data_IF_228430570290
#
_entry.id   IF_228430570290
#
_cell.length_a   1.000
_cell.length_b   1.000
_cell.length_c   1.000
_cell.angle_alpha   90.00
_cell.angle_beta   90.00
_cell.angle_gamma   90.00
#
_symmetry.space_group_name_H-M   'P 1'
#
loop_
_entity.id
_entity.type
_entity.pdbx_description
1 polymer ?
#
# COMPACT_ATOMS: atom_id res chain seq x y z
N UNK A 1 11.44 -2.08 23.72
CA UNK A 1 10.61 -1.37 24.16
C UNK A 1 9.13 -1.77 23.64
N UNK A 2 8.25 -1.95 24.56
CA UNK A 2 7.01 -2.40 24.42
C UNK A 2 6.42 -0.61 23.93
N UNK A 3 5.66 -1.09 22.96
CA UNK A 3 4.98 0.25 22.32
C UNK A 3 3.73 0.14 22.76
N UNK A 4 2.88 0.75 23.92
CA UNK A 4 1.16 -0.10 23.66
C UNK A 4 0.81 1.14 23.20
N UNK A 5 0.62 0.39 22.15
CA UNK A 5 -0.47 0.70 21.08
C UNK A 5 -1.80 0.71 21.94
N UNK A 6 -2.72 2.09 22.03
CA UNK A 6 -4.73 1.33 21.83
C UNK A 6 -4.68 1.27 20.77
N UNK A 7 -4.63 -0.28 20.67
CA UNK A 7 -5.51 -0.71 19.26
C UNK A 7 -6.69 -0.77 19.33
N UNK A 8 -7.35 0.52 18.83
CA UNK A 8 -9.04 0.14 18.39
C UNK A 8 -9.47 -0.97 17.62
N UNK A 9 -10.12 -1.68 17.69
CA UNK A 9 -10.77 -2.70 16.73
C UNK A 9 -10.93 -1.91 15.87
N UNK A 10 -11.74 -2.69 14.66
CA UNK A 10 -12.34 -2.52 12.97
C UNK A 10 -13.70 -1.62 13.58
N UNK A 11 -14.43 -2.43 14.27
CA UNK A 11 -15.73 -1.84 14.85
C UNK A 11 -15.60 -0.74 15.33
N UNK A 12 -15.16 0.12 16.41
CA UNK A 12 -14.81 0.95 17.26
C UNK A 12 -14.31 1.91 15.69
N UNK A 13 -13.55 1.60 15.33
CA UNK A 13 -13.23 2.72 13.97
C UNK A 13 -14.10 3.08 12.88
N UNK A 14 -14.52 1.93 13.04
CA UNK A 14 -15.58 2.67 11.36
C UNK A 14 -16.78 2.60 11.84
N UNK A 15 -17.16 2.44 12.98
CA UNK A 15 -18.70 3.02 13.84
C UNK A 15 -18.32 4.70 14.44
N UNK A 16 -16.85 5.14 14.53
CA UNK A 16 -16.99 6.47 15.12
C UNK A 16 -15.95 6.91 14.61
N UNK A 17 -16.18 6.87 13.04
CA UNK A 17 -15.20 7.54 11.94
C UNK A 17 -15.13 8.83 11.64
N UNK A 18 -16.86 9.86 12.01
CA UNK A 18 -16.91 11.04 12.41
C UNK A 18 -15.71 11.49 13.39
N UNK A 19 -15.89 10.97 14.37
CA UNK A 19 -15.48 11.91 15.57
C UNK A 19 -13.79 11.42 15.42
N UNK A 20 -13.44 10.23 14.80
CA UNK A 20 -11.88 9.87 14.89
C UNK A 20 -11.40 10.94 13.25
N UNK A 21 -12.00 11.27 12.49
CA UNK A 21 -11.82 12.24 11.56
C UNK A 21 -11.32 13.49 11.72
N UNK A 22 -12.22 14.13 12.90
CA UNK A 22 -12.27 14.99 13.15
C UNK A 22 -11.32 15.41 14.63
N UNK A 23 -10.81 14.46 15.30
CA UNK A 23 -10.15 13.98 16.01
C UNK A 23 -8.58 14.14 15.57
N UNK A 24 -8.54 13.61 14.41
CA UNK A 24 -6.88 13.05 13.89
C UNK A 24 -6.75 14.76 13.34
N UNK A 25 -7.35 15.15 12.03
CA UNK A 25 -7.58 17.17 11.68
C UNK A 25 -6.92 17.62 13.02
N UNK A 26 -7.42 17.48 14.34
CA UNK A 26 -7.29 18.19 15.33
C UNK A 26 -5.88 18.01 15.59
N UNK A 27 -5.09 17.04 15.98
CA UNK A 27 -4.07 16.33 16.31
C UNK A 27 -3.23 16.85 15.60
N UNK A 28 -3.42 16.78 14.20
CA UNK A 28 -2.67 17.10 12.73
C UNK A 28 -2.19 18.49 13.34
N UNK A 29 -3.54 19.42 13.03
CA UNK A 29 -3.17 20.84 13.36
C UNK A 29 -2.75 21.36 14.39
N UNK A 30 -2.57 20.49 15.58
CA UNK A 30 -1.85 21.30 16.66
C UNK A 30 -0.65 20.71 16.31
N UNK A 31 -0.21 19.91 16.29
CA UNK A 31 0.85 19.04 15.70
C UNK A 31 1.65 19.96 14.96
N UNK A 32 1.26 20.30 13.99
CA UNK A 32 1.91 21.65 12.82
C UNK A 32 1.31 23.06 13.16
N UNK A 33 0.86 23.73 13.64
CA UNK A 33 -0.06 24.64 14.02
C UNK A 33 1.09 25.82 13.89
N UNK A 34 1.93 25.53 13.79
CA UNK A 34 3.50 26.43 14.21
C UNK A 34 4.46 26.63 13.02
N UNK A 35 4.40 25.57 12.56
CA UNK A 35 5.13 25.13 11.11
C UNK A 35 5.33 26.02 9.93
N UNK A 36 6.28 26.46 9.23
CA UNK A 36 6.41 27.26 8.25
C UNK A 36 5.36 27.47 7.36
N UNK A 37 4.75 25.98 6.81
CA UNK A 37 3.41 25.58 6.03
C UNK A 37 2.31 26.23 6.99
N UNK A 38 1.92 26.07 7.62
CA UNK A 38 0.71 25.81 8.47
C UNK A 38 0.22 27.47 9.01
N UNK A 39 1.47 28.09 9.74
CA UNK A 39 1.57 29.32 9.99
C UNK A 39 1.15 30.51 9.10
N UNK A 40 1.31 30.03 7.58
CA UNK A 40 1.08 31.12 6.92
C UNK A 40 -0.98 31.03 6.18
N UNK A 41 -0.95 30.40 6.68
CA UNK A 41 -2.80 29.78 6.32
C UNK A 41 -3.67 30.08 7.99
N UNK A 42 -3.00 29.59 8.55
CA UNK A 42 -3.69 29.46 9.79
C UNK A 42 -3.63 30.20 11.42
N UNK A 43 -2.40 30.92 10.96
CA UNK A 43 -1.66 31.65 12.16
C UNK A 43 -1.54 31.27 13.36
N UNK A 44 -1.68 29.32 13.62
CA UNK A 44 -1.63 29.21 14.91
C UNK A 44 -3.04 28.51 15.59
N UNK A 45 -4.13 28.66 14.48
CA UNK A 45 -5.13 28.06 15.11
C UNK A 45 -5.41 26.64 14.05
N UNK A 46 -6.38 25.41 14.80
CA UNK A 46 -6.52 24.22 14.78
C UNK A 46 -7.91 24.26 13.92
N UNK A 47 -8.42 24.94 13.81
CA UNK A 47 -10.24 25.19 13.62
C UNK A 47 -9.79 24.65 11.85
N UNK A 48 -11.16 23.16 12.02
CA UNK A 48 -11.43 22.80 10.98
C UNK A 48 -12.03 23.42 9.69
N UNK A 49 -12.64 24.55 10.36
CA UNK A 49 -13.53 25.64 8.79
C UNK A 49 -12.22 26.58 8.05
N UNK A 50 -11.66 26.94 9.23
CA UNK A 50 -10.42 27.99 9.00
C UNK A 50 -9.69 27.25 7.75
N UNK A 51 -9.83 26.00 8.19
CA UNK A 51 -8.75 24.51 7.60
C UNK A 51 -8.83 24.59 6.21
N UNK A 52 -10.21 24.49 6.20
CA UNK A 52 -10.59 24.27 4.72
C UNK A 52 -11.06 25.53 4.10
N UNK A 53 -11.08 26.38 4.32
CA UNK A 53 -11.34 27.98 3.42
C UNK A 53 -9.66 28.17 3.58
N UNK A 54 -8.50 28.41 4.17
CA UNK A 54 -7.56 28.94 3.99
C UNK A 54 -6.21 28.14 3.14
N UNK A 55 -6.46 26.72 3.61
CA UNK A 55 -5.32 25.62 3.07
C UNK A 55 -5.41 25.17 1.96
N UNK A 56 -5.10 25.65 0.60
CA UNK A 56 -4.89 25.32 -0.74
C UNK A 56 -5.05 24.23 -1.31
N UNK A 57 -5.93 23.43 -2.06
CA UNK A 57 -5.30 21.91 -2.31
C UNK A 57 -4.02 22.10 -3.70
N UNK A 58 -2.70 21.74 -3.48
CA UNK A 58 -1.88 21.87 -4.14
C UNK A 58 -0.43 21.04 -3.64
N UNK A 59 -0.10 20.40 -4.77
CA UNK A 59 0.90 19.91 -4.47
C UNK A 59 2.32 20.79 -4.75
N UNK A 60 2.52 21.78 -5.78
CA UNK A 60 3.50 22.85 -5.99
C UNK A 60 3.34 23.78 -5.02
N UNK A 61 2.42 24.38 -3.92
CA UNK A 61 2.33 25.06 -2.88
C UNK A 61 3.39 24.29 -1.28
N UNK A 62 3.72 22.66 -1.88
CA UNK A 62 3.94 22.11 -0.56
C UNK A 62 5.52 21.59 -1.05
N UNK A 63 5.58 21.41 -2.59
CA UNK A 63 6.54 20.56 -2.92
C UNK A 63 8.16 21.92 -2.75
N UNK A 64 8.17 23.06 -2.47
CA UNK A 64 9.05 23.78 -2.12
C UNK A 64 9.56 24.09 -0.69
N UNK A 65 8.83 23.24 0.09
CA UNK A 65 8.94 23.15 1.39
C UNK A 65 9.32 21.80 1.79
N UNK A 66 8.85 20.73 1.36
CA UNK A 66 9.55 19.39 0.52
C UNK A 66 11.07 19.43 0.75
N UNK A 67 11.67 20.21 -0.77
CA UNK A 67 13.13 20.25 -1.31
C UNK A 67 13.63 20.80 0.12
N UNK A 68 12.84 21.95 1.23
CA UNK A 68 13.87 22.76 1.91
C UNK A 68 14.53 21.58 2.89
N UNK A 69 13.78 20.76 3.30
CA UNK A 69 13.96 19.83 4.58
C UNK A 69 14.70 18.54 3.75
N UNK A 70 14.85 18.32 2.35
CA UNK A 70 15.42 17.61 1.86
C UNK A 70 17.49 18.14 1.54
N UNK A 71 17.34 19.63 1.57
CA UNK A 71 18.53 20.34 1.51
C UNK A 71 18.79 20.05 2.79
N UNK A 72 18.43 20.21 3.87
CA UNK A 72 18.75 20.07 5.11
C UNK A 72 17.94 21.45 6.06
N UNK A 73 17.12 22.29 5.32
CA UNK A 73 16.46 23.20 6.49
C UNK A 73 15.58 21.96 8.13
N UNK A 74 15.73 22.25 9.26
CA UNK A 74 14.66 21.60 9.54
C UNK A 74 13.31 21.46 9.56
N UNK A 75 12.74 20.23 10.32
CA UNK A 75 11.60 19.65 9.64
C UNK A 75 10.03 20.54 9.93
N UNK A 76 10.51 21.64 11.14
CA UNK A 76 9.47 22.65 11.64
C UNK A 76 8.77 23.53 10.15
N UNK A 77 9.84 23.54 9.22
CA UNK A 77 9.38 24.45 8.28
C UNK A 77 7.76 23.56 7.41
N UNK A 78 7.73 22.23 7.59
CA UNK A 78 6.46 21.24 6.79
C UNK A 78 5.61 20.65 8.26
N UNK A 79 6.45 19.77 9.15
CA UNK A 79 6.13 19.28 10.11
C UNK A 79 6.41 19.03 11.48
N UNK A 80 5.94 19.14 12.51
CA UNK A 80 6.71 19.62 14.11
C UNK A 80 6.77 18.12 14.75
N UNK A 81 6.82 17.04 14.18
CA UNK A 81 7.75 15.72 14.42
C UNK A 81 8.88 15.95 13.13
N UNK A 82 10.24 15.21 13.55
CA UNK A 82 11.11 15.40 12.91
C UNK A 82 11.14 14.34 11.62
N UNK A 83 11.55 14.74 10.50
CA UNK A 83 11.54 14.12 9.14
C UNK A 83 12.59 12.95 9.10
N UNK A 84 12.62 11.89 9.45
CA UNK A 84 13.51 10.71 9.18
C UNK A 84 13.58 10.18 7.99
N UNK A 85 13.07 10.34 6.76
CA UNK A 85 13.27 9.77 5.50
C UNK A 85 12.41 10.55 4.50
N UNK A 86 12.81 10.24 3.76
CA UNK A 86 11.40 10.58 2.33
C UNK A 86 11.72 8.89 1.47
N UNK A 87 9.86 9.06 1.15
CA UNK A 87 9.49 8.01 -0.14
C UNK A 87 9.88 8.41 -1.47
N UNK A 88 9.85 8.20 -2.18
CA UNK A 88 10.06 8.53 -3.73
C UNK A 88 8.84 7.31 -4.38
N UNK A 89 8.03 8.37 -4.62
CA UNK A 89 6.82 7.73 -5.62
C UNK A 89 7.58 7.54 -7.55
N UNK A 90 6.81 6.47 -7.91
CA UNK A 90 6.66 6.17 -9.79
C UNK A 90 6.38 7.73 -10.25
N UNK A 91 5.52 8.74 -9.68
CA UNK A 91 4.86 9.65 -10.63
C UNK A 91 5.98 10.69 -10.54
N UNK A 92 6.80 11.43 -11.90
CA UNK A 92 7.34 12.49 -12.28
C UNK A 92 6.28 13.70 -11.83
N UNK A 93 7.26 14.61 -11.47
CA UNK A 93 7.00 16.14 -11.90
C UNK A 93 7.74 16.84 -12.50
N UNK A 94 7.64 17.67 -13.09
CA UNK A 94 9.09 18.33 -13.75
C UNK A 94 9.90 17.58 -14.35
N UNK A 95 9.97 16.18 -14.81
CA UNK A 95 10.91 15.15 -15.14
C UNK A 95 11.88 15.04 -14.22
N UNK A 96 11.49 15.33 -12.69
CA UNK A 96 12.20 14.48 -11.40
C UNK A 96 11.32 13.71 -10.83
N UNK A 97 11.17 12.52 -9.64
CA UNK A 97 10.35 12.05 -8.86
C UNK A 97 9.97 12.55 -7.80
N UNK A 98 8.65 12.53 -7.71
CA UNK A 98 8.25 12.96 -6.54
C UNK A 98 8.41 12.56 -4.96
N UNK A 99 8.97 13.14 -4.25
CA UNK A 99 9.07 12.84 -3.02
C UNK A 99 8.22 13.24 -1.41
N UNK A 100 8.12 12.34 -0.72
CA UNK A 100 6.93 12.66 -0.15
C UNK A 100 7.67 12.33 2.09
N UNK A 101 7.40 13.73 2.40
CA UNK A 101 8.41 13.22 3.72
C UNK A 101 7.94 12.65 4.81
N UNK A 102 8.41 11.57 5.61
CA UNK A 102 7.83 10.70 6.31
C UNK A 102 8.90 10.57 7.96
N UNK A 103 8.22 10.47 8.72
CA UNK A 103 8.52 10.28 10.17
C UNK A 103 7.75 8.78 10.92
N UNK A 104 8.33 8.76 12.25
CA UNK A 104 7.64 7.71 12.95
C UNK A 104 6.50 7.75 12.71
N UNK A 105 5.43 8.29 12.49
CA UNK A 105 3.90 7.98 12.25
C UNK A 105 2.84 7.46 11.59
N UNK A 106 3.93 7.24 10.30
CA UNK A 106 3.53 6.51 9.09
C UNK A 106 3.75 5.00 9.54
N UNK A 107 5.21 5.26 10.56
CA UNK A 107 5.67 3.69 10.94
C UNK A 107 4.03 2.70 11.88
N UNK A 108 4.45 3.75 12.74
CA UNK A 108 2.92 3.08 13.58
C UNK A 108 1.67 3.22 12.85
N UNK A 109 0.94 3.54 12.02
CA UNK A 109 -0.14 3.48 11.09
C UNK A 109 -0.16 1.90 10.25
N UNK A 110 1.70 1.85 10.39
CA UNK A 110 1.72 0.60 9.66
C UNK A 110 1.75 -0.41 10.23
N UNK A 111 2.04 -0.14 11.04
CA UNK A 111 1.88 -1.36 12.22
C UNK A 111 0.39 -1.50 12.66
N UNK A 112 -0.24 -0.47 12.96
CA UNK A 112 -1.58 -0.37 13.48
C UNK A 112 -2.55 -0.87 12.03
N UNK A 113 -2.32 -0.79 10.69
CA UNK A 113 -3.56 -1.61 9.58
C UNK A 113 -2.86 -3.07 10.02
N UNK A 114 -2.02 -3.33 10.11
CA UNK A 114 -1.41 -5.00 10.30
C UNK A 114 -1.96 -5.70 11.28
N UNK A 115 -2.00 -4.74 12.60
CA UNK A 115 -2.76 -5.55 13.51
C UNK A 115 -4.71 -5.44 13.17
N UNK A 116 -4.86 -4.53 12.38
CA UNK A 116 -6.13 -4.56 12.29
C UNK A 116 -6.44 -5.79 11.21
N UNK A 117 -5.54 -6.07 9.94
CA UNK A 117 -5.88 -7.23 9.16
C UNK A 117 -5.73 -8.46 9.68
N UNK A 118 -5.08 -8.82 10.61
CA UNK A 118 -4.44 -10.14 11.42
C UNK A 118 -5.78 -11.36 11.63
N UNK A 119 -6.18 -10.58 12.26
CA UNK A 119 -7.78 -11.58 12.61
C UNK A 119 -8.71 -11.79 11.36
N UNK A 120 -8.33 -11.24 10.30
CA UNK A 120 -9.37 -11.35 8.97
C UNK A 120 -8.62 -12.79 8.51
N UNK A 121 -7.19 -12.58 8.69
CA UNK A 121 -6.58 -13.73 7.72
C UNK A 121 -6.48 -14.52 8.39
N UNK A 122 -6.19 -14.73 10.01
CA UNK A 122 -6.36 -16.02 10.71
C UNK A 122 -7.61 -16.84 10.49
N UNK A 123 -8.64 -16.46 9.77
CA UNK A 123 -10.00 -16.85 9.07
C UNK A 123 -9.64 -18.13 8.01
N UNK A 124 -8.48 -18.06 7.49
CA UNK A 124 -8.33 -17.89 6.28
C UNK A 124 -6.69 -18.91 6.41
N UNK A 125 -6.03 -19.08 7.30
CA UNK A 125 -4.95 -19.73 7.62
C UNK A 125 -5.24 -20.16 8.82
N UNK A 126 -5.06 -21.54 8.46
CA UNK A 126 -5.63 -22.37 10.10
C UNK A 126 -3.96 -22.16 10.85
N UNK A 127 -3.91 -22.14 11.95
CA UNK A 127 -2.35 -21.66 12.42
C UNK A 127 -1.69 -23.68 12.85
N UNK A 128 -1.73 -24.06 11.83
CA UNK A 128 -1.44 -25.72 12.17
C UNK A 128 -0.22 -25.69 12.32
N UNK A 129 1.03 -25.36 13.12
CA UNK A 129 2.24 -25.59 13.22
C UNK A 129 3.00 -26.22 12.57
N UNK A 130 4.00 -24.81 11.87
CA UNK A 130 5.23 -25.54 10.90
C UNK A 130 4.48 -24.59 9.75
N UNK A 131 3.82 -23.98 9.44
CA UNK A 131 3.30 -23.43 8.27
C UNK A 131 4.25 -21.94 8.05
N UNK A 132 4.35 -21.61 6.93
CA UNK A 132 5.51 -20.06 6.23
C UNK A 132 4.63 -19.84 5.11
N UNK A 133 4.90 -18.23 5.25
CA UNK A 133 4.67 -17.53 4.22
C UNK A 133 5.71 -17.70 3.22
N UNK A 134 5.39 -17.81 1.67
CA UNK A 134 6.80 -17.72 0.55
C UNK A 134 6.39 -15.89 0.25
N UNK A 135 7.05 -15.52 0.98
CA UNK A 135 6.79 -13.99 0.58
C UNK A 135 7.88 -13.87 -0.53
N UNK A 136 7.83 -13.26 -1.73
CA UNK A 136 8.38 -12.29 -2.87
C UNK A 136 8.33 -10.94 -2.61
N UNK A 137 9.82 -10.29 -2.20
CA UNK A 137 9.99 -8.98 -1.96
C UNK A 137 11.09 -8.39 -1.75
N UNK A 138 11.25 -7.24 -2.91
CA UNK A 138 12.61 -6.69 -2.98
C UNK A 138 13.06 -5.26 -2.60
N UNK A 139 14.22 -5.16 -1.86
CA UNK A 139 14.93 -3.93 -1.15
C UNK A 139 15.55 -3.43 -2.83
N UNK A 140 15.00 -2.41 -3.05
CA UNK A 140 16.00 -1.31 -3.75
C UNK A 140 17.24 -0.88 -2.76
N UNK A 141 17.87 -0.29 -3.17
CA UNK A 141 18.98 0.39 -2.73
C UNK A 141 18.48 2.03 -2.09
N UNK A 142 18.91 2.13 -1.10
CA UNK A 142 18.34 3.36 -0.66
C UNK A 142 19.57 4.76 -1.19
N UNK A 143 19.09 5.88 -1.97
CA UNK A 143 19.81 6.94 -2.14
C UNK A 143 19.26 7.63 -0.70
N UNK A 144 20.31 8.91 -1.27
CA UNK A 144 20.26 10.44 -0.01
C UNK A 144 19.78 11.57 -0.57
N UNK A 145 18.82 12.41 -0.31
CA UNK A 145 19.14 13.60 0.07
C UNK A 145 20.35 14.58 -0.03
N UNK A 146 20.22 15.74 -0.27
CA UNK A 146 21.67 16.60 -0.24
C UNK A 146 21.91 16.66 1.64
N UNK A 147 21.19 16.84 2.22
CA UNK A 147 21.17 16.67 3.72
C UNK A 147 21.56 15.23 4.36
N UNK A 148 21.74 14.11 3.88
CA UNK A 148 21.69 12.75 4.01
C UNK A 148 20.81 12.40 4.29
N UNK A 149 19.51 12.59 4.53
CA UNK A 149 18.74 11.72 4.64
C UNK A 149 18.30 10.58 3.50
N UNK A 150 17.61 9.27 4.23
CA UNK A 150 17.50 7.95 3.10
C UNK A 150 16.23 8.65 2.33
N UNK A 151 16.69 8.19 1.13
CA UNK A 151 14.93 8.16 0.23
C UNK A 151 14.67 6.53 -0.54
N UNK A 152 13.57 6.39 -0.70
CA UNK A 152 13.30 4.93 -0.46
C UNK A 152 12.02 5.04 -1.31
N UNK A 153 11.51 3.73 -1.81
CA UNK A 153 10.05 3.11 -2.15
C UNK A 153 9.69 2.69 -0.33
N UNK A 154 8.50 3.06 -0.41
CA UNK A 154 7.46 2.66 1.03
C UNK A 154 8.26 1.18 1.49
N UNK A 155 8.19 0.44 0.29
CA UNK A 155 8.60 -0.95 0.71
C UNK A 155 9.72 -1.33 0.92
N UNK A 156 10.74 -0.89 0.35
CA UNK A 156 12.24 -0.93 1.06
C UNK A 156 12.64 -0.04 2.08
N UNK A 157 11.81 1.06 2.63
CA UNK A 157 12.09 1.52 3.46
C UNK A 157 11.82 0.64 4.89
N UNK A 158 10.70 -0.19 4.96
CA UNK A 158 10.02 -0.94 5.74
C UNK A 158 10.81 -1.78 5.93
N UNK A 159 11.43 -3.22 4.78
CA UNK A 159 11.93 -3.85 5.20
C UNK A 159 13.86 -3.18 5.52
N UNK A 160 14.39 -2.59 5.26
CA UNK A 160 15.69 -2.00 5.83
C UNK A 160 15.51 -1.65 7.47
N UNK A 161 14.25 -1.16 7.85
CA UNK A 161 13.79 -1.14 9.40
C UNK A 161 14.82 -2.28 10.22
N UNK A 162 15.05 -1.85 11.62
CA UNK A 162 15.54 -3.00 12.80
C UNK A 162 14.26 -3.38 13.43
N UNK A 163 12.84 -3.22 12.81
CA UNK A 163 11.80 -3.85 13.10
C UNK A 163 11.71 -5.17 12.16
N UNK A 164 12.11 -4.61 11.32
CA UNK A 164 11.48 -5.94 10.05
C UNK A 164 12.88 -6.96 10.35
N UNK A 165 13.84 -6.26 10.98
CA UNK A 165 14.74 -7.08 11.12
C UNK A 165 15.24 -8.47 12.00
N UNK A 166 14.06 -7.64 13.25
CA UNK A 166 14.62 -8.35 14.19
C UNK A 166 13.07 -9.10 14.19
N UNK A 167 11.90 -9.69 13.11
CA UNK A 167 10.71 -10.25 13.13
C UNK A 167 11.50 -11.56 13.10
N UNK A 168 10.58 -12.67 13.52
CA UNK A 168 11.39 -14.41 13.17
C UNK A 168 11.35 -14.97 11.78
N UNK A 169 12.30 -14.73 11.57
CA UNK A 169 12.72 -15.22 10.10
C UNK A 169 11.85 -17.13 9.79
N UNK A 170 11.11 -17.44 11.55
CA UNK A 170 10.75 -18.70 11.05
C UNK A 170 9.22 -18.66 10.10
N UNK A 171 8.87 -17.84 9.93
CA UNK A 171 7.39 -17.30 9.39
C UNK A 171 7.45 -17.07 8.39
N UNK A 172 8.73 -17.01 7.56
CA UNK A 172 8.91 -16.93 6.14
C UNK A 172 9.91 -17.99 5.52
N UNK A 173 9.54 -18.66 4.05
CA UNK A 173 10.81 -19.75 3.43
C UNK A 173 11.72 -18.97 3.23
N UNK A 174 12.30 -17.55 3.19
CA UNK A 174 13.23 -16.76 3.12
C UNK A 174 13.93 -15.86 3.65
N UNK A 175 15.26 -16.25 3.86
CA UNK A 175 15.96 -15.23 5.09
C UNK A 175 15.91 -13.68 4.35
N UNK A 176 15.88 -13.11 5.81
CA UNK A 176 16.45 -11.58 5.43
C UNK A 176 17.27 -11.08 4.65
N UNK A 177 18.19 -12.05 4.21
CA UNK A 177 19.54 -12.10 3.93
C UNK A 177 19.14 -11.77 1.76
N UNK A 178 17.91 -12.73 1.68
CA UNK A 178 17.73 -13.26 0.43
C UNK A 178 16.47 -11.51 0.01
N UNK A 179 15.91 -11.13 0.82
CA UNK A 179 14.79 -9.79 0.47
C UNK A 179 15.49 -9.12 0.55
N UNK A 180 17.01 -8.73 1.13
CA UNK A 180 17.74 -7.22 1.70
C UNK A 180 18.76 -7.12 0.55
N UNK A 181 19.16 -8.20 -0.50
CA UNK A 181 19.50 -8.58 -1.62
C UNK A 181 19.61 -7.55 -2.48
N UNK A 182 20.56 -6.17 -3.03
CA UNK A 182 20.57 -5.07 -3.92
C UNK A 182 19.80 -6.03 -5.55
N UNK A 183 20.67 -7.30 -5.48
CA UNK A 183 20.43 -7.96 -7.12
C UNK A 183 18.95 -8.15 -7.05
N UNK A 184 17.80 -7.59 -7.69
CA UNK A 184 16.70 -8.71 -7.94
C UNK A 184 16.65 -9.61 -8.40
N UNK A 185 17.72 -10.34 -9.39
CA UNK A 185 17.51 -11.65 -10.24
C UNK A 185 18.37 -12.36 -9.44
N UNK A 186 19.19 -12.39 -8.45
CA UNK A 186 19.71 -13.11 -7.57
C UNK A 186 18.23 -13.30 -6.12
N UNK A 187 18.16 -11.94 -5.58
CA UNK A 187 16.98 -12.16 -4.84
C UNK A 187 16.00 -12.87 -5.27
N UNK A 188 15.41 -13.04 -6.21
CA UNK A 188 14.11 -13.50 -6.88
C UNK A 188 14.44 -15.09 -7.22
N UNK A 189 15.66 -15.43 -7.97
CA UNK A 189 16.36 -16.85 -7.48
C UNK A 189 16.30 -17.95 -6.44
N UNK A 190 16.66 -16.73 -5.52
CA UNK A 190 16.88 -17.46 -3.92
C UNK A 190 15.61 -17.72 -3.34
N UNK A 191 14.61 -16.43 -3.56
CA UNK A 191 13.50 -16.22 -2.83
C UNK A 191 12.47 -17.77 -3.57
N UNK A 192 12.81 -18.18 -5.07
CA UNK A 192 11.82 -19.59 -5.36
C UNK A 192 12.93 -20.60 -5.02
N UNK A 193 13.83 -20.97 -4.95
CA UNK A 193 14.97 -21.70 -4.51
C UNK A 193 14.56 -21.94 -3.12
N UNK A 194 14.28 -20.75 -1.89
CA UNK A 194 14.27 -21.25 -0.76
C UNK A 194 12.67 -21.66 -0.36
N UNK A 195 11.45 -20.94 -1.42
CA UNK A 195 10.35 -21.47 -1.26
C UNK A 195 9.94 -22.95 -1.61
N UNK A 196 10.78 -23.80 -3.02
CA UNK A 196 10.79 -25.03 -3.11
C UNK A 196 10.94 -26.03 -1.82
N UNK A 197 12.25 -25.55 -1.49
CA UNK A 197 13.20 -26.79 -1.22
C UNK A 197 11.86 -26.46 0.28
N UNK A 198 11.27 -25.69 0.95
CA UNK A 198 10.29 -25.79 1.67
C UNK A 198 8.80 -25.57 1.12
N UNK A 199 8.52 -25.91 0.44
CA UNK A 199 6.93 -26.29 -0.25
C UNK A 199 5.85 -27.10 0.63
N UNK A 200 6.47 -27.96 1.33
CA UNK A 200 5.63 -28.80 2.03
C UNK A 200 5.32 -28.22 3.18
N UNK A 201 6.00 -27.13 3.57
CA UNK A 201 5.53 -25.58 4.87
C UNK A 201 5.03 -24.63 4.40
N UNK A 202 4.52 -24.48 3.41
CA UNK A 202 4.21 -23.27 2.05
C UNK A 202 2.34 -22.69 2.49
N UNK A 203 1.67 -22.21 2.85
CA UNK A 203 0.70 -22.38 3.02
C UNK A 203 0.00 -21.02 2.49
N UNK A 204 0.95 -20.22 2.11
CA UNK A 204 0.76 -18.84 1.69
C UNK A 204 1.90 -18.38 0.53
N UNK A 205 2.05 -17.94 -0.62
CA UNK A 205 2.83 -17.08 -1.45
C UNK A 205 2.14 -16.15 -1.61
N UNK A 206 3.18 -15.12 -1.08
CA UNK A 206 2.70 -13.87 -1.71
C UNK A 206 3.46 -12.94 -2.10
N UNK A 207 3.03 -11.21 -2.58
CA UNK A 207 3.79 -10.48 -3.24
C UNK A 207 2.72 -8.82 -2.54
N UNK A 208 4.12 -7.98 -2.90
CA UNK A 208 3.10 -6.58 -2.54
C UNK A 208 1.73 -6.15 -3.85
N UNK A 209 2.34 -6.82 -5.14
CA UNK A 209 1.74 -6.79 -6.22
C UNK A 209 1.96 -7.73 -7.10
N UNK A 210 0.59 -7.69 -8.07
CA UNK A 210 0.21 -8.92 -9.09
C UNK A 210 0.87 -8.97 -9.93
N UNK A 211 1.75 -8.26 -10.43
CA UNK A 211 2.96 -8.19 -11.46
C UNK A 211 4.24 -9.17 -10.86
N UNK A 212 4.42 -8.50 -9.12
CA UNK A 212 5.60 -9.06 -8.79
C UNK A 212 5.47 -10.98 -8.36
N UNK A 213 4.48 -11.29 -7.84
CA UNK A 213 3.84 -12.84 -8.05
C UNK A 213 4.06 -13.19 -9.91
N UNK A 214 3.43 -12.45 -10.42
CA UNK A 214 3.39 -13.29 -12.08
C UNK A 214 5.03 -13.11 -12.96
N UNK A 215 5.77 -12.27 -12.30
CA UNK A 215 7.08 -12.11 -13.00
C UNK A 215 7.78 -13.16 -12.37
N UNK A 216 7.37 -13.76 -10.75
CA UNK A 216 8.57 -14.87 -10.05
C UNK A 216 7.82 -16.00 -10.88
N UNK A 217 6.57 -16.10 -11.30
CA UNK A 217 6.21 -17.14 -12.20
C UNK A 217 6.90 -17.41 -13.26
N UNK A 218 6.97 -16.43 -14.48
CA UNK A 218 7.56 -16.21 -15.90
C UNK A 218 9.34 -16.61 -15.06
N UNK A 219 9.60 -15.96 -13.91
CA UNK A 219 11.48 -16.58 -14.04
C UNK A 219 11.33 -17.87 -13.64
N UNK A 220 10.34 -18.39 -12.59
CA UNK A 220 10.93 -19.76 -12.31
C UNK A 220 10.52 -20.75 -13.84
N UNK A 221 9.64 -20.14 -14.73
CA UNK A 221 9.28 -21.30 -16.17
C UNK A 221 10.90 -21.54 -17.14
N UNK A 222 11.15 -19.49 -16.88
CA UNK A 222 12.77 -19.78 -17.34
C UNK A 222 14.02 -20.42 -17.05
N UNK A 223 13.73 -20.45 -15.66
CA UNK A 223 15.05 -20.81 -14.98
C UNK A 223 15.04 -21.95 -14.48
N UNK A 224 13.63 -22.46 -14.24
CA UNK A 224 13.96 -24.48 -13.52
C UNK A 224 14.54 -24.96 -13.71
N UNK A 225 15.45 -25.06 -14.84
CA UNK A 225 16.27 -25.64 -15.23
C UNK A 225 17.40 -25.57 -14.09
N UNK A 226 17.72 -23.94 -14.03
CA UNK A 226 18.77 -23.96 -13.11
C UNK A 226 18.89 -24.16 -11.56
N UNK A 227 17.18 -24.33 -11.26
CA UNK A 227 16.72 -25.30 -9.79
C UNK A 227 16.18 -26.61 -10.53
N UNK A 228 16.99 -27.50 -11.04
CA UNK A 228 16.56 -28.55 -11.49
C UNK A 228 17.18 -29.65 -10.68
N UNK A 229 17.63 -29.07 -9.30
CA UNK A 229 17.31 -30.25 -7.90
C UNK A 229 16.11 -30.57 -7.42
N UNK A 230 15.30 -29.68 -7.82
CA UNK A 230 13.69 -30.21 -7.61
C UNK A 230 13.15 -29.85 -9.16
N UNK A 231 12.47 -31.56 -8.93
CA UNK A 231 11.88 -31.64 -10.26
C UNK A 231 10.12 -30.98 -10.52
N UNK A 232 9.43 -30.44 -10.95
CA UNK A 232 8.72 -30.60 -12.12
C UNK A 232 8.70 -29.75 -13.24
N UNK A 233 7.71 -29.94 -14.17
CA UNK A 233 7.95 -28.62 -15.54
C UNK A 233 6.28 -28.06 -16.05
N UNK A 234 6.09 -26.66 -15.85
CA UNK A 234 5.49 -26.22 -16.60
C UNK A 234 4.84 -24.86 -16.05
N UNK A 235 4.43 -23.49 -16.35
CA UNK A 235 3.87 -23.18 -17.76
C UNK A 235 4.53 -21.68 -18.27
N UNK A 236 3.52 -21.17 -18.41
CA UNK A 236 3.85 -19.47 -19.14
C UNK A 236 2.38 -19.09 -19.74
N UNK A 237 1.40 -17.33 -19.49
CA UNK A 237 2.31 -16.16 -18.70
C UNK A 237 0.90 -15.43 -19.22
N UNK A 238 1.04 -14.23 -18.38
CA UNK A 238 -0.04 -12.88 -18.59
C UNK A 238 -1.03 -12.83 -17.62
N UNK A 239 -0.95 -12.11 -16.68
CA UNK A 239 -0.47 -11.63 -14.98
C UNK A 239 -1.78 -11.25 -14.18
N UNK A 240 -3.10 -11.78 -14.69
CA UNK A 240 -3.98 -11.69 -13.76
C UNK A 240 -4.84 -12.96 -14.08
N UNK A 241 -5.71 -13.20 -15.22
CA UNK A 241 -5.94 -14.15 -15.86
C UNK A 241 -4.83 -15.44 -16.20
N UNK A 242 -3.79 -15.25 -15.63
CA UNK A 242 -2.26 -16.37 -15.37
C UNK A 242 -2.02 -16.65 -13.89
N UNK A 243 -2.85 -15.63 -12.91
CA UNK A 243 -2.98 -15.82 -11.43
C UNK A 243 -3.80 -16.61 -11.07
N UNK A 244 -4.99 -16.55 -11.53
CA UNK A 244 -6.28 -17.04 -11.74
C UNK A 244 -5.83 -18.80 -12.26
N UNK A 245 -4.95 -19.01 -13.34
CA UNK A 245 -4.35 -19.84 -13.97
C UNK A 245 -3.22 -21.01 -13.22
N UNK A 246 -2.39 -19.95 -12.84
CA UNK A 246 -1.24 -21.04 -11.76
C UNK A 246 -2.50 -21.34 -10.62
N UNK A 247 -2.82 -20.47 -10.09
CA UNK A 247 -3.71 -20.44 -8.61
C UNK A 247 -5.03 -21.36 -9.07
N UNK A 248 -5.42 -22.35 -10.09
CA UNK A 248 -6.62 -23.15 -10.37
C UNK A 248 -8.07 -22.95 -9.40
N UNK A 249 -8.33 -21.90 -9.42
CA UNK A 249 -9.44 -21.17 -9.04
C UNK A 249 -8.88 -20.75 -7.18
N UNK A 250 -8.07 -20.18 -6.79
CA UNK A 250 -7.43 -20.26 -5.34
C UNK A 250 -8.16 -18.47 -5.04
N UNK A 251 -7.98 -18.58 -3.84
CA UNK A 251 -8.58 -17.13 -2.83
C UNK A 251 -7.78 -16.19 -3.76
N UNK A 252 -7.82 -15.05 -4.51
CA UNK A 252 -6.48 -13.75 -4.52
C UNK A 252 -7.16 -13.01 -3.69
N UNK A 253 -5.91 -13.03 -2.35
CA UNK A 253 -6.41 -12.20 -1.08
C UNK A 253 -6.10 -10.75 -1.84
N UNK A 254 -6.89 -9.24 -2.47
CA UNK A 254 -6.55 -8.27 -2.00
C UNK A 254 -6.70 -7.82 -0.94
N UNK A 255 -5.62 -7.47 0.03
CA UNK A 255 -5.49 -7.13 1.28
C UNK A 255 -5.82 -5.80 2.09
N UNK A 256 -5.24 -4.37 0.88
CA UNK A 256 -5.01 -2.94 1.50
C UNK A 256 -4.84 -2.13 0.41
N UNK A 257 -5.16 -0.95 0.41
CA UNK A 257 -4.74 -0.12 -0.33
C UNK A 257 -3.86 1.18 0.49
N UNK A 258 -2.85 1.49 -0.04
CA UNK A 258 -2.11 2.42 0.20
C UNK A 258 -1.05 2.67 -0.35
N UNK A 259 -0.74 4.36 -0.36
CA UNK A 259 0.09 4.75 -1.52
C UNK A 259 1.65 5.36 -0.17
N UNK A 260 2.35 6.37 -1.09
CA UNK A 260 3.64 7.01 -0.10
C UNK A 260 3.35 8.03 0.84
N UNK A 261 2.12 8.77 0.45
CA UNK A 261 1.03 9.79 1.08
C UNK A 261 0.73 9.27 2.65
N UNK A 262 -0.36 8.32 2.34
CA UNK A 262 -1.04 7.49 3.30
C UNK A 262 -1.22 6.18 3.32
N UNK A 263 -1.72 5.24 4.23
CA UNK A 263 -2.40 3.99 4.27
C UNK A 263 -3.72 4.50 4.17
N UNK A 264 -5.02 3.79 3.47
CA UNK A 264 -6.74 4.18 3.19
C UNK A 264 -7.13 3.43 3.84
N UNK A 265 -6.82 1.95 3.58
CA UNK A 265 -8.04 1.09 3.98
C UNK A 265 -7.69 -0.29 3.61
N UNK A 266 -8.41 -0.84 3.88
CA UNK A 266 -8.07 -3.09 4.00
C UNK A 266 -9.56 -2.74 3.37
N UNK A 267 -9.38 -4.21 2.65
CA UNK A 267 -10.17 -4.88 2.13
C UNK A 267 -10.97 -5.97 3.68
N UNK A 268 -11.99 -5.49 3.84
CA UNK A 268 -12.73 -7.11 4.99
C UNK A 268 -13.76 -7.99 4.67
N UNK A 269 -13.60 -8.17 3.49
CA UNK A 269 -14.06 -9.04 2.64
C UNK A 269 -13.14 -9.68 1.51
N UNK A 270 -12.05 -10.49 2.40
CA UNK A 270 -10.85 -11.10 1.78
C UNK A 270 -11.19 -12.24 0.35
N UNK A 271 -12.67 -12.70 0.82
CA UNK A 271 -13.14 -13.56 0.05
C UNK A 271 -13.94 -12.67 -1.19
N UNK A 272 -13.73 -12.04 -1.45
CA UNK A 272 -14.50 -10.93 -2.64
C UNK A 272 -13.80 -11.38 -3.73
N UNK A 273 -14.41 -11.53 -4.88
CA UNK A 273 -13.92 -11.65 -6.40
C UNK A 273 -13.00 -10.44 -6.80
N UNK A 274 -11.93 -10.43 -7.41
CA UNK A 274 -11.27 -9.24 -7.13
C UNK A 274 -11.69 -8.29 -7.98
N UNK A 275 -12.74 -8.11 -8.74
CA UNK A 275 -13.44 -7.19 -9.47
C UNK A 275 -14.52 -6.43 -8.86
N UNK A 276 -15.04 -7.34 -7.98
CA UNK A 276 -15.50 -7.25 -6.40
C UNK A 276 -15.01 -6.80 -5.23
N UNK A 277 -13.84 -6.21 -5.18
CA UNK A 277 -12.72 -5.69 -4.21
C UNK A 277 -13.66 -4.43 -3.37
N UNK A 278 -13.44 -4.56 -2.07
CA UNK A 278 -13.60 -2.67 -1.67
C UNK A 278 -12.88 -2.28 -0.58
N UNK A 279 -12.00 -1.36 -0.39
CA UNK A 279 -11.06 -0.99 0.49
C UNK A 279 -12.11 -0.10 1.59
N UNK A 280 -12.36 -0.57 2.92
CA UNK A 280 -12.68 0.07 4.05
C UNK A 280 -11.81 1.57 4.60
N UNK A 281 -12.05 2.57 4.69
CA UNK A 281 -11.08 3.42 4.85
C UNK A 281 -11.30 3.55 6.18
N UNK A 282 -9.81 3.57 6.50
CA UNK A 282 -9.32 3.59 7.94
C UNK A 282 -9.01 4.71 8.53
N UNK A 283 -9.97 5.51 9.31
CA UNK A 283 -10.15 6.73 9.75
C UNK A 283 -9.10 7.75 10.67
N UNK A 284 -8.48 6.52 11.23
CA UNK A 284 -7.28 7.10 11.94
C UNK A 284 -5.77 6.94 11.12
N UNK A 285 -5.72 6.84 10.12
CA UNK A 285 -4.46 6.91 9.30
C UNK A 285 -4.58 8.34 8.89
N UNK A 286 -5.38 8.99 8.35
CA UNK A 286 -4.75 10.26 8.01
C UNK A 286 -6.59 11.20 8.19
N UNK A 287 -6.43 12.62 7.89
CA UNK A 287 -7.53 13.31 7.61
C UNK A 287 -8.09 13.29 6.13
N UNK A 288 -8.85 12.79 5.45
CA UNK A 288 -9.56 12.46 4.23
C UNK A 288 -10.43 13.06 3.85
N UNK A 289 -10.70 14.19 2.64
CA UNK A 289 -11.11 14.86 2.05
C UNK A 289 -11.28 14.42 0.55
N UNK A 290 -12.53 14.57 -0.12
CA UNK A 290 -12.59 14.02 -1.36
C UNK A 290 -13.28 15.26 -2.64
N UNK A 291 -13.01 15.05 -3.89
CA UNK A 291 -13.55 16.22 -4.75
C UNK A 291 -14.47 15.16 -5.70
N UNK A 292 -15.45 15.48 -5.69
CA UNK A 292 -16.27 14.83 -6.35
C UNK A 292 -15.97 15.14 -7.97
N UNK A 293 -16.07 14.08 -8.88
CA UNK A 293 -15.54 13.97 -10.22
C UNK A 293 -16.78 14.25 -10.87
N UNK A 294 -17.80 14.32 -10.90
CA UNK A 294 -19.42 14.31 -11.60
C UNK A 294 -19.55 15.60 -12.26
N UNK A 295 -20.30 15.94 -13.36
CA UNK A 295 -19.96 17.02 -14.32
C UNK A 295 -20.71 18.08 -14.11
N UNK A 296 -21.82 18.25 -13.10
CA UNK A 296 -22.53 19.77 -12.55
C UNK A 296 -21.58 20.05 -11.44
N UNK A 297 -20.88 19.40 -10.52
CA UNK A 297 -20.44 20.24 -9.37
C UNK A 297 -18.77 19.81 -9.27
N UNK A 298 -17.65 20.06 -10.41
CA UNK A 298 -16.18 19.45 -10.51
C UNK A 298 -15.44 19.54 -8.95
N UNK A 299 -15.81 20.88 -8.31
CA UNK A 299 -15.07 21.55 -7.36
C UNK A 299 -15.50 21.13 -6.07
N UNK A 300 -16.89 20.23 -5.75
CA UNK A 300 -16.92 20.19 -4.19
C UNK A 300 -16.74 19.04 -3.42
N UNK A 301 -15.78 19.61 -2.59
CA UNK A 301 -15.01 19.27 -1.44
C UNK A 301 -15.93 18.41 -0.15
N UNK A 302 -16.27 17.32 -0.25
CA UNK A 302 -16.24 16.38 0.97
C UNK A 302 -15.87 16.58 2.09
N UNK A 303 -16.11 15.61 3.08
CA UNK A 303 -15.61 14.88 4.29
C UNK A 303 -15.16 14.15 3.68
N UNK A 304 -14.95 13.02 4.59
CA UNK A 304 -15.01 11.53 4.63
C UNK A 304 -16.42 10.78 4.66
N UNK A 305 -17.35 11.64 5.63
CA UNK A 305 -18.38 10.97 6.31
C UNK A 305 -19.49 11.65 4.99
N UNK A 306 -19.18 12.34 4.18
CA UNK A 306 -20.44 12.77 3.39
C UNK A 306 -20.21 12.93 1.47
N UNK A 307 -19.41 11.30 1.66
CA UNK A 307 -19.22 11.02 -0.11
C UNK A 307 -20.65 10.17 0.12
N UNK A 308 -21.20 9.98 -1.42
CA UNK A 308 -22.37 9.23 -1.58
C UNK A 308 -22.12 8.25 -2.60
N UNK A 309 -22.84 7.05 -1.98
CA UNK A 309 -23.05 6.18 -2.73
C UNK A 309 -23.20 5.89 -4.04
N UNK A 310 -21.87 5.27 -4.89
CA UNK A 310 -21.89 5.09 -6.86
C UNK A 310 -21.61 6.41 -6.87
N UNK A 311 -21.32 7.50 -6.06
CA UNK A 311 -20.18 8.57 -6.89
C UNK A 311 -18.62 7.90 -6.98
N UNK A 312 -18.05 9.05 -7.96
CA UNK A 312 -16.55 9.45 -7.99
C UNK A 312 -15.76 10.54 -7.37
N UNK A 313 -14.56 10.30 -6.71
CA UNK A 313 -14.07 11.62 -5.98
C UNK A 313 -12.47 10.89 -6.08
N UNK A 314 -11.96 12.29 -6.62
CA UNK A 314 -10.25 12.51 -6.36
C UNK A 314 -10.41 12.18 -4.61
N UNK A 315 -9.08 11.35 -4.25
CA UNK A 315 -8.50 11.76 -2.74
C UNK A 315 -7.76 12.68 -2.54
N UNK A 316 -8.25 13.29 -1.47
CA UNK A 316 -7.26 14.43 -0.50
C UNK A 316 -6.80 13.79 0.59
N UNK A 317 -5.40 13.98 0.86
CA UNK A 317 -4.58 13.75 2.03
C UNK A 317 -3.71 14.80 3.41
N UNK A 318 -4.39 14.66 4.21
CA UNK A 318 -3.72 15.65 5.29
C UNK A 318 -3.17 14.67 6.46
N UNK A 319 -2.11 14.71 6.79
CA UNK A 319 -1.30 13.76 7.37
C UNK A 319 -0.27 14.58 8.70
N UNK A 320 0.35 13.54 9.36
CA UNK A 320 1.42 14.03 10.09
C UNK A 320 2.73 14.13 10.58
N UNK A 321 2.75 14.16 8.41
CA UNK A 321 4.20 14.49 8.10
C UNK A 321 4.00 15.41 7.12
N UNK A 322 3.62 16.37 6.70
CA UNK A 322 3.53 17.71 6.46
C UNK A 322 3.04 17.76 5.02
N UNK A 323 2.02 16.79 4.46
CA UNK A 323 1.05 16.99 3.90
C UNK A 323 -0.48 17.82 4.12
N UNK A 324 -0.66 18.57 3.24
CA UNK A 324 -1.86 19.29 3.86
C UNK A 324 -2.94 19.32 2.30
N UNK A 325 -3.74 18.86 2.54
CA UNK A 325 -5.10 18.90 1.41
C UNK A 325 -4.33 18.24 0.33
N UNK A 326 -2.99 17.11 0.12
CA UNK A 326 -2.85 16.73 -1.11
C UNK A 326 -3.56 15.88 -1.96
N UNK A 327 -3.48 16.18 -2.93
CA UNK A 327 -4.46 15.61 -4.20
C UNK A 327 -3.46 14.59 -4.36
N UNK A 328 -3.92 12.73 -4.26
CA UNK A 328 -3.32 11.88 -4.38
C UNK A 328 -3.29 11.12 -5.95
N UNK A 329 -4.04 11.96 -6.77
CA UNK A 329 -4.62 11.31 -8.11
C UNK A 329 -5.31 10.25 -8.49
N UNK A 330 -5.51 9.61 -7.37
CA UNK A 330 -6.33 8.59 -7.74
C UNK A 330 -8.07 8.52 -7.68
N UNK A 331 -8.60 8.33 -8.33
CA UNK A 331 -9.77 8.23 -8.79
C UNK A 331 -10.98 7.33 -7.81
N UNK A 332 -11.89 7.22 -6.71
CA UNK A 332 -12.32 6.24 -5.89
C UNK A 332 -13.81 5.85 -6.09
N UNK A 333 -14.10 4.83 -6.16
CA UNK A 333 -16.15 4.86 -6.25
C UNK A 333 -16.38 4.55 -4.85
N UNK A 334 -17.10 5.23 -4.57
CA UNK A 334 -17.83 4.68 -3.23
C UNK A 334 -18.70 3.36 -3.71
N UNK A 335 -18.48 2.24 -3.05
CA UNK A 335 -19.14 0.74 -3.10
C UNK A 335 -20.28 0.58 -2.55
N UNK A 336 -20.29 0.96 -0.95
CA UNK A 336 -20.84 0.63 -0.06
C UNK A 336 -20.05 1.56 1.12
N UNK A 337 -20.66 1.21 2.95
CA UNK A 337 -20.03 1.42 4.03
C UNK A 337 -19.68 0.51 4.64
N UNK A 338 -18.95 0.07 5.38
CA UNK A 338 -18.89 -0.84 6.89
C UNK A 338 -19.24 0.29 7.96
N UNK A 339 -20.04 -0.50 9.09
CA UNK A 339 -20.61 0.38 9.83
C UNK A 339 -20.86 2.15 9.17
N UNK A 340 -20.05 3.00 9.72
CA UNK A 340 -19.95 4.47 9.14
C UNK A 340 -18.95 4.95 8.37
N UNK A 341 -17.83 3.58 8.12
CA UNK A 341 -16.65 3.74 7.04
C UNK A 341 -17.42 3.89 5.80
N UNK A 342 -16.56 4.63 5.24
CA UNK A 342 -17.14 4.19 3.49
C UNK A 342 -15.82 3.34 3.49
N UNK A 343 -16.51 1.88 1.97
CA UNK A 343 -15.81 1.76 1.13
C UNK A 343 -15.89 2.01 -0.08
N UNK A 344 -14.71 1.79 -0.36
CA UNK A 344 -14.08 2.44 -1.87
C UNK A 344 -13.80 0.94 -2.97
N UNK A 345 -14.07 1.15 -4.00
CA UNK A 345 -13.07 0.72 -5.21
C UNK A 345 -12.56 1.77 -5.70
N UNK A 346 -11.09 1.33 -6.61
CA UNK A 346 -9.97 1.47 -7.16
C UNK A 346 -10.21 1.84 -8.40
N UNK A 347 -11.06 3.05 -9.27
CA UNK A 347 -10.89 2.88 -10.32
C UNK A 347 -9.86 3.00 -11.63
N UNK A 348 -9.73 2.55 -12.60
CA UNK A 348 -8.46 2.81 -13.40
C UNK A 348 -8.83 2.34 -14.29
N UNK A 349 -8.69 2.93 -15.76
CA UNK A 349 -10.03 3.27 -17.04
C UNK A 349 -9.55 2.15 -17.67
N UNK A 350 -10.73 1.22 -18.21
CA UNK A 350 -10.31 0.18 -18.49
C UNK A 350 -9.84 0.26 -19.83
N UNK A 351 -8.63 -0.03 -20.52
CA UNK A 351 -7.95 -0.44 -21.54
C UNK A 351 -7.54 -1.34 -22.19
N UNK A 352 -7.76 -2.48 -21.50
CA UNK A 352 -6.90 -3.92 -21.74
C UNK A 352 -8.02 -4.86 -22.07
N UNK A 353 -8.83 -4.67 -22.05
CA UNK A 353 -10.08 -5.86 -22.16
C UNK A 353 -10.28 -6.75 -23.21
N UNK A 354 -9.74 -5.83 -24.65
CA UNK A 354 -9.77 -6.73 -25.90
C UNK A 354 -8.30 -8.14 -26.16
N UNK A 355 -7.43 -7.75 -25.32
CA UNK A 355 -6.39 -8.73 -25.01
C UNK A 355 -6.62 -9.85 -24.06
N UNK A 356 -7.76 -9.77 -23.08
CA UNK A 356 -7.60 -10.80 -22.60
C UNK A 356 -8.85 -11.88 -23.06
N UNK A 357 -9.59 -11.47 -23.75
CA UNK A 357 -11.04 -12.19 -24.32
C UNK A 357 -10.26 -13.74 -25.29
N UNK A 358 -8.96 -13.11 -25.75
CA UNK A 358 -8.32 -14.30 -26.57
C UNK A 358 -7.55 -15.05 -26.73
N UNK A 359 -6.84 -14.59 -25.11
CA UNK A 359 -5.91 -15.90 -24.57
C UNK A 359 -6.82 -17.17 -23.82
N UNK A 360 -8.36 -16.91 -23.37
CA UNK A 360 -9.16 -17.53 -22.88
C UNK A 360 -9.59 -18.91 -23.33
N UNK A 361 -8.82 -18.97 -24.69
CA UNK A 361 -10.13 -20.14 -25.10
C UNK A 361 -8.84 -21.34 -25.61
N UNK A 362 -7.57 -21.31 -25.31
CA UNK A 362 -6.27 -22.17 -25.00
C UNK A 362 -5.80 -22.97 -23.82
N UNK A 363 -6.16 -22.28 -22.80
CA UNK A 363 -6.00 -22.68 -20.60
C UNK A 363 -6.95 -23.85 -20.48
N UNK A 364 -8.14 -23.89 -21.30
CA UNK A 364 -9.11 -25.11 -20.94
C UNK A 364 -8.92 -26.92 -20.27
N UNK A 365 -7.62 -26.74 -21.64
CA UNK A 365 -7.49 -28.19 -22.08
C UNK A 365 -6.55 -28.85 -21.07
N UNK A 366 -5.77 -28.38 -20.59
CA UNK A 366 -4.14 -28.87 -19.75
C UNK A 366 -4.43 -29.22 -17.95
N UNK A 367 -5.38 -28.22 -17.22
CA UNK A 367 -4.85 -28.11 -15.74
C UNK A 367 -6.33 -28.90 -14.95
N UNK A 368 -6.79 -30.03 -15.50
CA UNK A 368 -7.85 -30.96 -14.76
C UNK A 368 -7.04 -31.91 -14.03
N UNK A 369 -5.71 -31.70 -13.17
CA UNK A 369 -5.27 -32.46 -12.74
C UNK A 369 -3.86 -32.64 -11.42
N UNK A 370 -4.00 -31.01 -11.19
CA UNK A 370 -2.79 -31.08 -9.90
C UNK A 370 -3.38 -30.24 -8.72
N UNK A 371 -4.44 -29.72 -8.17
CA UNK A 371 -4.70 -29.38 -7.17
C UNK A 371 -3.73 -28.66 -5.79
N UNK A 372 -3.27 -27.16 -5.67
CA UNK A 372 -2.66 -26.55 -5.22
C UNK A 372 -3.21 -25.44 -4.69
N UNK A 373 -2.51 -24.44 -3.74
CA UNK A 373 -2.81 -22.85 -3.22
C UNK A 373 -1.89 -21.83 -3.64
N UNK A 374 -2.68 -20.54 -4.00
CA UNK A 374 -2.17 -19.13 -3.94
C UNK A 374 -2.70 -17.73 -3.54
N UNK A 375 -1.87 -16.92 -3.15
CA UNK A 375 -2.67 -15.73 -2.50
C UNK A 375 -2.87 -13.85 -2.61
N UNK A 376 -2.96 -13.77 -3.76
CA UNK A 376 -3.07 -11.75 -3.52
C UNK A 376 -2.48 -11.52 -4.61
N UNK A 377 -2.55 -10.04 -4.72
CA UNK A 377 -2.89 -9.36 -5.89
C UNK A 377 -2.86 -7.47 -5.56
N UNK A 378 -2.64 -6.72 -5.78
CA UNK A 378 -2.45 -5.14 -6.21
C UNK A 378 -2.06 -4.68 -7.52
N UNK A 379 -2.49 -3.56 -7.95
CA UNK A 379 -2.08 -3.13 -9.48
C UNK A 379 -1.09 -2.27 -9.14
N UNK A 380 -0.40 -1.78 -10.16
CA UNK A 380 1.16 -1.20 -10.61
C UNK A 380 2.34 -1.85 -9.96
N UNK A 381 3.32 -2.45 -10.93
CA UNK A 381 4.67 -2.14 -10.61
C UNK A 381 5.58 -2.10 -11.62
N UNK A 382 6.43 -1.11 -11.34
CA UNK A 382 7.57 -0.64 -12.61
C UNK A 382 8.63 -1.78 -12.53
N UNK A 383 8.64 -2.28 -13.13
CA UNK A 383 9.83 -4.26 -13.13
C UNK A 383 10.36 -3.44 -14.65
N UNK A 384 10.98 -2.09 -14.47
CA UNK A 384 12.22 -2.06 -15.62
C UNK A 384 13.01 -0.96 -14.82
N UNK A 385 14.66 -1.28 -14.52
CA UNK A 385 15.60 -1.75 -15.06
C UNK A 385 16.36 -2.95 -14.47
#
# INVERSE_FOLDING_TARGET
MSLSFDLMDLETLTSNAKQIQDDVLKGILTLNAHTGYLKRFLHGSFDKELFKKNVPVSYDDVEPYIERVANGEPSDVISGNPITAFFQSPGTSGGKHKIFPMNSKFFENMLQYKALLSPFLSRYVDGAKQEKEMKISFCRPLSKTPSGLPVSGVLSSFLTRNYFKNQSSKLYTSPHDVTLCPDNKQSMYCHLLCGLVQRHEVTCISAYFASTLAHAINFLETHWKELEWITDRSCRDSYIPTLDFYSNQLPIFSMVYASSETIFGINVDLLCKPQDVSYTCLPNMSYFEFIQVDEENKDEIVDLMNVKLGYYYELLVTNYFGLHRYKVGDTLQVTGFYNNAPQFDSYTEITTEERLLKALNHAILVLEASNLMLMGSTCYADLYE
#
